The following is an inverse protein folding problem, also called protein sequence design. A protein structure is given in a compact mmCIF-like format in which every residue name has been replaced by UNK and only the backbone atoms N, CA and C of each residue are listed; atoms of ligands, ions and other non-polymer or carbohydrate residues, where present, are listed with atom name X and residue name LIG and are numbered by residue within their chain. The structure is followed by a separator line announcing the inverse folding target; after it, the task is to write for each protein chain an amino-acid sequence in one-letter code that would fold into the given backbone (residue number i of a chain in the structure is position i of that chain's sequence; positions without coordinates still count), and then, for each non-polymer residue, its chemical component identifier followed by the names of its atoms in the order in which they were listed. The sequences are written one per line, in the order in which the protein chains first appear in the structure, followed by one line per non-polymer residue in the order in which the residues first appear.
data_IF_918578063190
#
_entry.id   IF_918578063190
#
_cell.length_a   1.000
_cell.length_b   1.000
_cell.length_c   1.000
_cell.angle_alpha   90.00
_cell.angle_beta   90.00
_cell.angle_gamma   90.00
#
_symmetry.space_group_name_H-M   'P 1'
#
loop_
_entity.id
_entity.type
_entity.pdbx_description
1 polymer ?
#
# COMPACT_ATOMS: atom_id res chain seq x y z
N UNK A 1 32.98 14.06 59.59
CA UNK A 1 33.38 14.58 57.55
C UNK A 1 32.13 14.98 57.59
N UNK A 2 31.67 16.45 57.22
CA UNK A 2 30.77 16.74 56.95
C UNK A 2 30.24 16.35 55.49
N UNK A 3 28.88 16.04 55.24
CA UNK A 3 28.67 15.58 53.64
C UNK A 3 29.08 16.80 52.80
N UNK A 4 29.13 17.75 53.02
CA UNK A 4 29.43 18.61 52.34
C UNK A 4 31.11 18.10 51.54
N UNK A 5 32.23 18.11 52.67
CA UNK A 5 33.25 17.55 52.66
C UNK A 5 33.55 16.46 51.67
N UNK A 6 32.32 14.98 51.85
CA UNK A 6 32.69 14.17 50.94
C UNK A 6 32.50 14.45 49.80
N UNK A 7 31.20 15.31 49.54
CA UNK A 7 30.78 15.59 47.97
C UNK A 7 31.61 16.56 46.84
N UNK A 8 32.56 17.49 47.80
CA UNK A 8 33.71 18.63 47.23
C UNK A 8 34.92 17.35 47.04
N UNK A 9 35.03 16.64 47.75
CA UNK A 9 36.03 15.51 47.17
C UNK A 9 36.23 14.35 46.50
N UNK A 10 34.65 14.12 46.78
CA UNK A 10 34.12 13.21 45.05
C UNK A 10 33.89 14.22 43.64
N UNK A 11 33.84 15.07 43.79
CA UNK A 11 33.58 15.83 42.80
C UNK A 11 35.06 16.35 42.45
N UNK A 12 36.04 16.24 43.08
CA UNK A 12 37.98 16.60 42.82
C UNK A 12 38.19 15.82 41.90
N UNK A 13 37.92 14.14 42.13
CA UNK A 13 38.38 12.84 42.09
C UNK A 13 38.21 12.53 40.73
N UNK A 14 36.81 12.97 40.50
CA UNK A 14 36.38 12.42 39.23
C UNK A 14 36.53 12.86 38.10
N UNK A 15 36.67 12.20 36.85
CA UNK A 15 36.82 12.28 35.40
C UNK A 15 35.82 13.38 34.81
N UNK A 16 35.80 14.38 34.19
CA UNK A 16 34.74 15.30 33.26
C UNK A 16 33.51 14.41 32.90
N UNK A 17 34.00 12.70 32.54
CA UNK A 17 32.88 12.35 31.88
C UNK A 17 31.81 11.60 33.01
N UNK A 18 32.75 10.80 33.44
CA UNK A 18 31.46 9.88 34.78
C UNK A 18 31.22 11.53 35.13
N UNK A 19 31.62 12.57 35.70
CA UNK A 19 30.75 13.37 36.54
C UNK A 19 29.63 13.97 35.52
N UNK A 20 29.95 13.95 34.53
CA UNK A 20 28.37 14.83 33.28
C UNK A 20 27.93 13.75 33.26
N UNK A 21 27.93 12.39 33.44
CA UNK A 21 26.92 11.27 33.09
C UNK A 21 26.33 10.93 34.01
N UNK A 22 26.79 11.26 35.34
CA UNK A 22 25.90 11.19 36.88
C UNK A 22 24.69 12.37 36.69
N UNK A 23 24.86 13.49 36.10
CA UNK A 23 23.85 14.70 35.94
C UNK A 23 22.85 14.48 34.58
N UNK A 24 23.66 13.93 33.72
CA UNK A 24 22.97 13.61 32.21
C UNK A 24 21.74 12.66 32.44
N UNK A 25 22.46 11.49 33.13
CA UNK A 25 21.19 10.46 33.33
C UNK A 25 20.39 10.42 34.06
N UNK A 26 20.22 11.07 35.04
CA UNK A 26 19.16 10.88 35.97
C UNK A 26 18.04 12.87 35.65
N UNK A 27 18.74 13.27 34.39
CA UNK A 27 18.00 14.59 33.92
C UNK A 27 16.88 13.61 32.74
N UNK A 28 17.36 13.39 32.07
CA UNK A 28 16.90 12.26 31.04
C UNK A 28 15.62 11.23 31.84
N UNK A 29 16.01 11.05 32.14
CA UNK A 29 15.15 9.89 33.10
C UNK A 29 14.16 10.72 33.79
N UNK A 30 14.10 11.62 34.55
CA UNK A 30 13.34 12.74 34.71
C UNK A 30 12.45 13.27 33.67
N UNK A 31 12.97 13.45 32.96
CA UNK A 31 12.48 14.11 30.83
C UNK A 31 11.63 13.01 31.07
N UNK A 32 12.04 11.74 30.55
CA UNK A 32 11.37 10.89 30.29
C UNK A 32 10.41 10.46 31.27
N UNK A 33 10.13 10.36 32.65
CA UNK A 33 8.97 10.60 33.24
C UNK A 33 7.98 11.52 33.61
N UNK A 34 8.21 12.85 33.36
CA UNK A 34 7.71 13.99 33.00
C UNK A 34 6.90 13.82 31.28
N UNK A 35 7.80 13.43 31.11
CA UNK A 35 6.89 13.52 29.12
C UNK A 35 6.17 11.72 29.36
N UNK A 36 6.42 11.10 30.10
CA UNK A 36 5.21 9.73 29.86
C UNK A 36 4.26 10.39 30.97
N UNK A 37 4.12 10.64 31.78
CA UNK A 37 3.28 11.88 33.23
C UNK A 37 2.17 12.76 31.96
N UNK A 38 2.92 13.24 31.03
CA UNK A 38 1.84 14.48 30.15
C UNK A 38 1.19 13.42 29.17
N UNK A 39 1.73 12.62 28.82
CA UNK A 39 0.52 11.54 27.59
C UNK A 39 -0.02 11.12 28.17
N UNK A 40 -1.34 11.83 27.10
CA UNK A 40 -2.91 11.07 27.41
C UNK A 40 -2.79 9.83 27.08
N UNK A 41 -3.27 9.02 27.93
CA UNK A 41 -3.68 7.20 28.12
C UNK A 41 -3.88 7.57 26.47
N UNK A 42 -3.77 6.29 26.45
CA UNK A 42 -4.19 5.12 24.89
C UNK A 42 -5.77 4.48 25.53
N UNK A 43 -6.57 4.42 24.29
CA UNK A 43 -7.62 3.49 24.46
C UNK A 43 -7.43 2.15 24.78
N UNK A 44 -8.07 1.84 25.64
CA UNK A 44 -7.88 0.61 26.43
C UNK A 44 -7.53 -0.97 25.73
N UNK A 45 -6.75 -1.79 25.49
CA UNK A 45 -6.32 -2.95 24.81
C UNK A 45 -5.54 -4.03 25.68
N UNK A 46 -5.25 -4.64 25.33
CA UNK A 46 -4.40 -5.72 25.62
C UNK A 46 -2.99 -5.37 25.67
N UNK A 47 -2.27 -6.13 27.05
CA UNK A 47 -0.81 -5.61 27.78
C UNK A 47 -0.24 -6.58 26.58
N UNK A 48 0.74 -5.50 26.11
CA UNK A 48 2.19 -5.96 25.03
C UNK A 48 3.11 -6.64 25.72
N UNK A 49 3.60 -7.74 25.24
CA UNK A 49 4.92 -8.01 25.66
C UNK A 49 6.20 -7.22 25.56
N UNK A 50 7.14 -7.11 26.00
CA UNK A 50 8.40 -6.53 25.79
C UNK A 50 8.64 -6.43 24.40
N UNK A 51 9.18 -5.57 23.80
CA UNK A 51 9.48 -5.19 23.04
C UNK A 51 8.62 -5.57 21.35
N UNK A 52 8.28 -7.29 21.73
CA UNK A 52 7.28 -7.55 20.25
C UNK A 52 6.33 -6.95 20.61
N UNK A 53 5.53 -6.51 21.81
CA UNK A 53 3.92 -5.94 21.70
C UNK A 53 3.23 -6.93 21.87
N UNK A 54 2.31 -6.72 20.64
CA UNK A 54 0.93 -7.51 20.83
C UNK A 54 1.19 -8.71 19.54
N UNK A 55 2.46 -8.57 18.58
CA UNK A 55 2.55 -9.16 17.31
C UNK A 55 2.01 -10.61 17.16
N UNK A 56 2.13 -11.55 18.68
CA UNK A 56 1.90 -12.84 18.78
C UNK A 56 0.32 -12.91 19.24
N UNK A 57 -0.43 -11.92 18.93
CA UNK A 57 -1.95 -11.73 19.30
C UNK A 57 -2.54 -12.12 17.74
N UNK A 58 -1.75 -11.38 16.60
CA UNK A 58 -2.19 -11.38 15.18
C UNK A 58 -2.02 -12.80 14.80
N UNK A 59 -3.92 -13.26 14.54
CA UNK A 59 -3.70 -14.34 13.86
C UNK A 59 -3.91 -14.48 12.20
N UNK A 60 -3.23 -15.61 11.65
CA UNK A 60 -3.32 -15.60 9.94
C UNK A 60 -4.92 -14.72 9.51
N UNK A 61 -5.63 -15.31 10.63
CA UNK A 61 -7.07 -14.20 9.51
C UNK A 61 -6.97 -12.66 10.49
N UNK A 62 -6.27 -12.03 10.27
CA UNK A 62 -6.32 -10.29 11.43
C UNK A 62 -7.45 -10.15 11.90
N UNK A 63 -8.25 -10.07 10.83
CA UNK A 63 -9.79 -9.45 10.57
C UNK A 63 -10.49 -10.16 12.12
N UNK A 64 -10.09 -11.31 11.64
CA UNK A 64 -11.42 -12.11 12.89
C UNK A 64 -10.54 -12.01 14.34
N UNK A 65 -9.18 -11.83 15.02
CA UNK A 65 -8.77 -11.54 15.95
C UNK A 65 -8.75 -10.53 15.69
N UNK A 66 -8.96 -9.13 15.64
CA UNK A 66 -9.54 -7.86 15.53
C UNK A 66 -11.13 -7.95 16.17
N UNK A 67 -11.40 -8.63 15.61
CA UNK A 67 -12.95 -8.78 15.94
C UNK A 67 -13.42 -9.10 17.41
N UNK A 68 -12.45 -9.92 17.98
CA UNK A 68 -12.37 -11.30 18.64
C UNK A 68 -11.66 -9.94 20.17
N UNK A 69 -11.09 -9.44 19.77
CA UNK A 69 -10.40 -8.08 20.04
C UNK A 69 -11.60 -7.14 20.85
N UNK A 70 -12.33 -6.59 19.39
CA UNK A 70 -13.49 -5.65 19.85
C UNK A 70 -14.22 -6.22 20.60
N UNK A 71 -14.78 -7.24 20.94
CA UNK A 71 -15.79 -7.65 21.52
C UNK A 71 -15.10 -7.68 22.80
N UNK A 72 -13.92 -8.02 23.65
CA UNK A 72 -13.43 -7.70 24.43
C UNK A 72 -12.68 -6.43 25.59
N UNK A 73 -12.22 -5.47 24.02
CA UNK A 73 -12.31 -4.10 24.78
C UNK A 73 -12.93 -2.88 23.78
N UNK A 74 -13.75 -3.19 23.56
CA UNK A 74 -14.89 -2.47 23.09
C UNK A 74 -14.26 -2.10 21.28
N UNK A 75 -14.75 -0.83 20.75
CA UNK A 75 -14.99 -0.39 19.72
C UNK A 75 -14.30 0.28 19.27
N UNK A 76 -13.43 0.38 19.86
CA UNK A 76 -11.88 1.17 19.87
C UNK A 76 -10.72 0.66 20.68
N UNK A 77 -9.96 0.25 20.39
CA UNK A 77 -8.57 -0.38 21.31
C UNK A 77 -7.35 -0.26 20.47
N UNK A 78 -6.54 -0.52 21.29
CA UNK A 78 -5.35 0.21 21.23
C UNK A 78 -4.19 -1.38 21.58
N UNK A 79 -3.14 -1.08 20.21
CA UNK A 79 -2.16 -2.43 19.97
C UNK A 79 -0.76 -1.85 20.06
N UNK A 80 -0.33 -2.64 20.64
CA UNK A 80 1.36 -1.69 20.63
C UNK A 80 1.86 -3.43 19.77
N UNK A 81 2.41 -2.88 18.68
CA UNK A 81 3.36 -4.01 17.10
C UNK A 81 4.30 -3.45 17.34
N UNK A 82 5.18 -3.86 17.90
CA UNK A 82 6.20 -3.81 18.32
C UNK A 82 7.01 -2.14 18.62
N UNK A 83 7.33 -1.41 18.05
CA UNK A 83 7.36 0.20 18.78
C UNK A 83 6.24 1.12 17.54
N UNK A 84 6.21 0.47 17.00
CA UNK A 84 4.43 0.99 16.49
C UNK A 84 2.98 0.99 17.59
N UNK A 85 2.44 2.11 17.38
CA UNK A 85 0.71 2.08 18.12
C UNK A 85 0.21 2.16 17.29
N UNK A 86 -0.82 0.86 17.42
CA UNK A 86 -1.84 0.54 16.47
C UNK A 86 -3.27 1.54 17.24
N UNK A 87 -4.18 1.74 16.72
CA UNK A 87 -5.56 1.84 17.30
C UNK A 87 -6.32 1.12 16.28
N UNK A 88 -7.72 0.30 16.65
CA UNK A 88 -7.96 -0.28 16.13
C UNK A 88 -9.66 -0.38 16.04
N UNK A 89 -10.48 0.33 15.19
CA UNK A 89 -11.78 0.88 15.03
C UNK A 89 -12.40 -0.33 15.07
N UNK A 90 -13.89 -0.95 15.61
CA UNK A 90 -14.54 -2.56 15.05
C UNK A 90 -15.90 -1.26 15.28
N UNK A 91 -16.87 0.32 15.76
CA UNK A 91 -17.39 0.76 15.68
C UNK A 91 -18.02 1.43 14.11
N UNK A 92 -19.05 1.39 13.66
CA UNK A 92 -19.30 1.95 12.76
C UNK A 92 -18.99 3.96 12.51
N UNK A 93 -19.87 4.29 13.78
CA UNK A 93 -19.83 5.94 14.30
C UNK A 93 -18.33 6.62 14.15
N UNK A 94 -17.87 5.44 15.04
CA UNK A 94 -15.79 6.03 15.08
C UNK A 94 -15.45 5.84 13.97
N UNK A 95 -15.56 4.91 12.85
CA UNK A 95 -14.45 4.75 11.72
C UNK A 95 -15.96 5.73 10.54
N UNK A 96 -17.06 6.24 10.79
CA UNK A 96 -17.29 7.38 9.94
C UNK A 96 -16.62 8.98 11.03
N UNK A 97 -16.56 9.26 12.24
CA UNK A 97 -15.65 9.85 12.86
C UNK A 97 -13.87 10.33 11.68
N UNK A 98 -13.21 9.17 11.94
CA UNK A 98 -11.89 8.82 10.96
C UNK A 98 -12.06 9.01 9.77
N UNK A 99 -13.03 8.87 9.06
CA UNK A 99 -13.08 8.12 7.71
C UNK A 99 -13.72 9.24 6.98
N UNK A 100 -14.63 10.07 7.53
CA UNK A 100 -15.37 11.27 6.86
C UNK A 100 -15.03 12.25 7.56
N UNK A 101 -15.32 12.63 8.72
CA UNK A 101 -15.83 13.71 9.77
C UNK A 101 -14.56 14.33 9.99
N UNK A 102 -13.06 13.43 10.25
CA UNK A 102 -11.65 13.86 9.95
C UNK A 102 -10.78 13.43 9.09
N UNK A 103 -11.30 13.46 7.97
CA UNK A 103 -10.23 12.72 6.65
C UNK A 103 -9.17 13.18 6.85
N UNK A 104 -9.37 14.31 6.41
CA UNK A 104 -8.11 15.03 6.36
C UNK A 104 -6.97 14.87 7.47
N UNK A 105 -6.66 14.71 8.39
CA UNK A 105 -6.25 14.12 9.44
C UNK A 105 -5.57 13.02 9.23
N UNK A 106 -6.80 11.63 9.23
CA UNK A 106 -5.95 10.31 9.10
C UNK A 106 -6.02 9.77 8.02
N UNK A 107 -5.53 10.89 6.96
CA UNK A 107 -5.89 10.13 5.21
C UNK A 107 -4.52 9.73 4.51
N UNK A 108 -3.87 9.47 5.49
CA UNK A 108 -2.19 9.17 4.94
C UNK A 108 -2.15 7.87 5.32
N UNK A 109 -1.45 7.04 4.43
CA UNK A 109 -1.33 6.02 4.71
C UNK A 109 -0.18 5.62 5.20
N UNK A 110 0.43 4.59 5.83
CA UNK A 110 1.35 4.22 6.72
C UNK A 110 2.73 4.06 5.21
N UNK A 111 3.70 4.46 5.60
CA UNK A 111 5.03 3.82 4.52
C UNK A 111 5.50 2.37 5.98
N UNK A 112 5.13 1.46 5.22
CA UNK A 112 5.82 0.35 5.30
C UNK A 112 6.81 -0.27 4.25
N UNK A 113 7.56 -0.83 4.35
CA UNK A 113 8.48 -1.25 3.32
C UNK A 113 8.07 -1.91 2.36
N UNK A 114 7.33 -2.50 2.09
CA UNK A 114 6.79 -2.61 1.26
C UNK A 114 6.19 -1.52 0.21
N UNK A 115 5.58 -0.96 0.75
CA UNK A 115 4.42 0.24 0.15
C UNK A 115 5.64 0.98 -0.70
N UNK A 116 6.88 1.33 0.15
CA UNK A 116 7.65 2.66 -0.58
C UNK A 116 8.21 1.49 -1.87
N UNK A 117 8.66 0.13 -1.65
CA UNK A 117 9.35 0.04 -2.75
C UNK A 117 8.26 -0.46 -3.58
N UNK A 118 7.40 -1.13 -3.49
CA UNK A 118 6.22 -1.25 -4.69
C UNK A 118 5.34 -0.22 -5.55
N UNK A 119 5.58 0.71 -4.44
CA UNK A 119 4.93 2.08 -5.35
C UNK A 119 5.72 3.17 -5.56
N UNK A 120 6.91 2.99 -5.77
CA UNK A 120 8.43 3.83 -5.93
C UNK A 120 7.98 5.07 -5.20
N UNK A 121 8.27 5.09 -4.08
CA UNK A 121 8.17 6.07 -2.44
C UNK A 121 6.77 6.35 -2.68
N UNK A 122 5.37 5.88 -3.25
CA UNK A 122 4.38 5.99 -3.30
C UNK A 122 4.15 7.00 -4.20
N UNK A 123 4.27 6.66 -5.22
CA UNK A 123 4.29 7.52 -6.72
C UNK A 123 2.86 7.81 -6.92
N UNK A 124 1.73 7.11 -6.20
CA UNK A 124 0.09 6.94 -7.00
C UNK A 124 -0.67 7.32 -6.57
N UNK A 125 -2.22 6.87 -6.68
CA UNK A 125 -3.15 7.23 -6.29
C UNK A 125 -3.53 7.05 -4.82
N UNK A 126 -3.22 5.75 -4.60
CA UNK A 126 -3.40 5.19 -3.55
C UNK A 126 -2.63 4.97 -2.20
N UNK A 127 -1.27 5.13 -2.39
CA UNK A 127 -0.42 5.71 -1.31
C UNK A 127 0.77 6.79 -1.42
N UNK A 128 0.11 7.73 -1.97
CA UNK A 128 0.51 9.20 -2.16
C UNK A 128 0.13 9.81 -0.78
N UNK A 129 0.83 10.77 0.11
CA UNK A 129 0.60 11.72 1.34
C UNK A 129 -0.36 12.51 0.62
N UNK A 130 -1.69 12.75 1.43
CA UNK A 130 -2.60 13.50 1.62
C UNK A 130 -2.19 14.87 1.07
N UNK A 131 -2.69 15.34 -0.03
CA UNK A 131 -1.56 17.07 -0.18
C UNK A 131 -2.12 17.43 -1.75
N UNK A 132 -1.67 18.37 -2.02
CA UNK A 132 -1.42 18.96 -3.42
C UNK A 132 -1.72 18.12 -4.35
N UNK A 133 -0.35 16.95 -4.76
CA UNK A 133 0.01 16.06 -5.85
C UNK A 133 -1.10 14.83 -5.49
N UNK A 134 -1.25 14.75 -4.27
CA UNK A 134 -2.51 13.55 -4.47
C UNK A 134 -3.79 13.89 -5.43
N UNK A 135 -4.54 14.93 -4.43
CA UNK A 135 -5.45 15.63 -5.02
C UNK A 135 -5.74 15.87 -6.07
N UNK A 136 -4.45 16.24 -7.00
CA UNK A 136 -4.26 16.96 -8.60
C UNK A 136 -4.47 14.87 -9.28
N UNK A 137 -3.59 14.08 -8.27
CA UNK A 137 -3.08 12.63 -9.36
C UNK A 137 -4.37 12.17 -9.01
N UNK A 138 -5.38 12.18 -8.17
CA UNK A 138 -6.87 11.61 -8.05
C UNK A 138 -8.12 12.29 -8.77
N UNK A 139 -8.11 13.38 -9.00
CA UNK A 139 -8.88 13.73 -10.00
C UNK A 139 -8.45 13.51 -11.45
N UNK A 140 -7.38 13.53 -11.95
CA UNK A 140 -6.59 12.81 -13.82
C UNK A 140 -7.00 11.71 -13.29
N UNK A 141 -6.76 10.58 -12.42
CA UNK A 141 -7.02 9.38 -12.35
C UNK A 141 -8.58 8.94 -12.81
N UNK A 142 -9.21 9.78 -12.09
CA UNK A 142 -10.65 9.56 -12.13
C UNK A 142 -11.11 10.18 -12.97
N UNK A 143 -11.07 11.25 -13.74
CA UNK A 143 -11.56 12.04 -14.97
C UNK A 143 -11.04 10.95 -16.25
N UNK A 144 -9.75 10.44 -16.49
CA UNK A 144 -9.08 9.93 -17.53
C UNK A 144 -9.55 8.57 -17.38
N UNK A 145 -8.97 7.73 -16.40
CA UNK A 145 -8.99 6.13 -16.21
C UNK A 145 -10.33 5.55 -15.62
N UNK A 146 -11.25 6.03 -14.59
CA UNK A 146 -12.08 5.45 -13.61
C UNK A 146 -13.51 6.24 -14.10
N UNK A 147 -13.63 7.48 -15.33
CA UNK A 147 -15.04 8.20 -15.92
C UNK A 147 -15.79 6.72 -16.37
N UNK A 148 -16.89 7.24 -16.33
CA UNK A 148 -18.11 6.23 -16.75
C UNK A 148 -18.16 6.21 -18.10
N UNK A 149 -17.61 7.17 -18.80
CA UNK A 149 -17.79 7.51 -20.69
C UNK A 149 -16.50 6.61 -20.82
N UNK A 150 -15.58 6.62 -20.00
CA UNK A 150 -14.62 5.71 -20.07
C UNK A 150 -14.73 4.07 -19.91
N UNK A 151 -14.96 3.96 -19.08
CA UNK A 151 -15.50 2.43 -18.66
C UNK A 151 -16.86 1.74 -19.94
N UNK A 152 -17.48 3.00 -20.65
CA UNK A 152 -18.66 2.32 -21.42
C UNK A 152 -18.03 2.09 -22.90
N UNK A 153 -16.46 2.93 -23.08
CA UNK A 153 -16.03 2.85 -24.33
C UNK A 153 -15.09 1.25 -24.33
N UNK A 154 -14.67 0.66 -23.06
CA UNK A 154 -14.01 -0.41 -23.56
C UNK A 154 -15.18 -1.54 -24.25
N UNK A 155 -14.49 -1.82 -25.37
CA UNK A 155 -15.47 -3.34 -26.09
C UNK A 155 -14.39 -4.51 -25.46
N UNK A 156 -13.78 -4.46 -24.83
CA UNK A 156 -12.96 -5.48 -24.12
C UNK A 156 -13.72 -6.11 -23.23
N UNK A 157 -14.64 -5.18 -22.64
CA UNK A 157 -15.00 -5.87 -21.47
C UNK A 157 -16.03 -6.59 -22.01
N UNK A 158 -16.77 -6.10 -22.81
CA UNK A 158 -17.96 -6.85 -23.47
C UNK A 158 -17.79 -8.27 -24.31
N UNK A 159 -16.67 -8.24 -24.84
CA UNK A 159 -16.45 -9.29 -25.49
C UNK A 159 -15.66 -10.41 -24.49
N UNK A 160 -15.18 -10.19 -23.71
CA UNK A 160 -14.88 -10.84 -22.15
C UNK A 160 -15.78 -11.41 -21.22
N UNK A 161 -16.60 -10.96 -21.26
CA UNK A 161 -18.07 -11.05 -20.50
C UNK A 161 -19.04 -12.38 -21.61
N UNK A 162 -18.75 -11.69 -23.00
CA UNK A 162 -19.74 -12.91 -23.83
C UNK A 162 -18.95 -14.18 -24.17
N UNK A 163 -17.11 -14.18 -24.08
CA UNK A 163 -16.04 -14.67 -23.73
C UNK A 163 -16.84 -16.11 -22.33
N UNK A 164 -17.02 -15.62 -21.13
CA UNK A 164 -17.60 -16.68 -20.19
C UNK A 164 -18.87 -16.92 -20.25
N UNK A 165 -19.59 -15.90 -21.29
CA UNK A 165 -20.97 -16.74 -21.16
C UNK A 165 -20.86 -18.15 -22.04
N UNK A 166 -19.99 -18.00 -23.01
CA UNK A 166 -20.10 -19.23 -23.69
C UNK A 166 -19.24 -20.12 -23.13
N UNK A 167 -18.45 -19.68 -22.57
CA UNK A 167 -17.90 -21.06 -21.21
C UNK A 167 -18.58 -21.47 -20.88
N UNK A 168 -19.68 -20.65 -19.93
CA UNK A 168 -20.81 -21.42 -19.09
C UNK A 168 -21.63 -22.82 -19.99
N UNK A 169 -22.20 -21.70 -20.76
CA UNK A 169 -23.32 -21.97 -22.46
C UNK A 169 -22.50 -23.52 -22.48
N UNK A 170 -21.25 -23.70 -23.15
CA UNK A 170 -20.20 -24.82 -23.46
C UNK A 170 -20.28 -26.05 -22.64
N UNK A 171 -20.72 -25.65 -21.38
CA UNK A 171 -20.59 -26.44 -20.10
C UNK A 171 -21.52 -26.96 -18.95
N UNK A 172 -23.15 -26.95 -20.15
CA UNK A 172 -24.35 -26.70 -19.44
C UNK A 172 -24.38 -28.27 -19.31
N UNK A 173 -24.26 -28.89 -17.68
CA UNK A 173 -24.70 -29.89 -17.05
C UNK A 173 -23.68 -30.40 -16.43
N UNK A 174 -22.77 -29.95 -16.81
CA UNK A 174 -20.93 -29.89 -15.73
C UNK A 174 -20.78 -29.43 -14.69
N UNK A 175 -20.43 -29.96 -13.97
CA UNK A 175 -19.49 -28.72 -13.27
C UNK A 175 -18.58 -28.63 -13.30
N UNK A 176 -18.43 -26.62 -13.45
CA UNK A 176 -17.65 -25.29 -13.81
C UNK A 176 -16.62 -25.35 -12.55
N UNK A 177 -15.67 -24.35 -12.71
CA UNK A 177 -14.76 -24.05 -11.76
C UNK A 177 -15.40 -22.23 -11.72
N UNK A 178 -16.54 -21.68 -10.81
CA UNK A 178 -16.77 -20.70 -11.10
C UNK A 178 -15.50 -19.17 -10.74
N UNK A 179 -14.98 -20.09 -9.66
CA UNK A 179 -13.49 -18.93 -9.41
C UNK A 179 -12.79 -18.42 -10.21
N UNK A 180 -12.27 -19.72 -11.05
CA UNK A 180 -11.62 -19.95 -12.04
C UNK A 180 -11.87 -19.23 -13.24
N UNK A 181 -13.36 -19.37 -13.81
CA UNK A 181 -14.02 -18.36 -14.61
C UNK A 181 -13.96 -16.74 -14.68
N UNK A 182 -14.09 -16.09 -13.48
CA UNK A 182 -14.04 -14.75 -13.07
C UNK A 182 -12.50 -14.40 -12.90
N UNK A 183 -11.67 -15.58 -12.05
CA UNK A 183 -10.55 -14.66 -12.25
C UNK A 183 -9.86 -14.64 -13.87
N UNK A 184 -10.30 -15.99 -14.53
CA UNK A 184 -9.33 -15.32 -16.22
C UNK A 184 -10.57 -14.18 -16.47
N UNK A 185 -11.99 -13.99 -16.38
CA UNK A 185 -12.26 -12.94 -16.67
C UNK A 185 -11.64 -11.50 -16.32
N UNK A 186 -11.25 -11.11 -14.76
CA UNK A 186 -11.45 -10.02 -14.46
C UNK A 186 -9.46 -10.30 -14.63
N UNK A 187 -9.04 -11.12 -15.06
CA UNK A 187 -7.40 -10.61 -15.52
C UNK A 187 -7.64 -10.17 -16.81
N UNK A 188 -8.14 -10.65 -17.78
CA UNK A 188 -8.26 -10.26 -18.93
C UNK A 188 -8.53 -8.82 -19.13
N UNK A 189 -9.81 -8.74 -18.93
CA UNK A 189 -9.97 -7.39 -18.96
C UNK A 189 -9.55 -6.15 -18.17
N UNK A 190 -8.62 -6.50 -16.90
CA UNK A 190 -7.61 -5.88 -16.50
C UNK A 190 -6.53 -5.68 -17.36
N UNK A 191 -5.56 -6.41 -18.09
CA UNK A 191 -4.45 -6.83 -19.10
C UNK A 191 -5.13 -5.77 -20.06
N UNK A 192 -6.30 -6.09 -20.72
CA UNK A 192 -6.71 -5.54 -22.27
C UNK A 192 -6.85 -3.87 -22.15
N UNK A 193 -7.43 -3.36 -20.57
CA UNK A 193 -7.80 -1.68 -20.17
C UNK A 193 -6.12 -1.78 -20.05
N UNK A 194 -5.41 -1.95 -19.31
CA UNK A 194 -3.81 -1.48 -19.42
C UNK A 194 -3.23 -1.63 -20.33
N UNK A 195 -3.45 -2.38 -21.56
CA UNK A 195 -1.94 -2.40 -22.29
C UNK A 195 -2.82 -2.45 -24.28
N UNK A 196 -3.67 -2.51 -23.87
CA UNK A 196 -5.01 -2.62 -25.07
C UNK A 196 -4.89 -3.91 -26.24
N UNK A 197 -5.73 -4.39 -26.91
CA UNK A 197 -5.98 -5.75 -27.48
C UNK A 197 -4.80 -6.21 -28.42
N UNK A 198 -4.18 -5.62 -28.37
CA UNK A 198 -2.97 -6.13 -29.09
C UNK A 198 -1.86 -7.18 -28.94
N UNK A 199 -2.16 -7.06 -26.76
CA UNK A 199 -0.91 -7.37 -26.57
C UNK A 199 -0.97 -8.45 -25.58
N UNK A 200 -1.14 -9.67 -26.54
CA UNK A 200 -1.57 -10.98 -25.59
C UNK A 200 -0.14 -11.29 -25.22
N UNK A 201 0.99 -11.47 -26.01
CA UNK A 201 2.31 -11.50 -25.50
C UNK A 201 2.80 -11.42 -23.86
N UNK A 202 3.04 -11.82 -22.75
CA UNK A 202 3.82 -11.27 -21.78
C UNK A 202 1.75 -11.21 -20.52
N UNK A 203 1.15 -11.30 -20.91
CA UNK A 203 -0.06 -11.60 -20.22
C UNK A 203 0.17 -12.38 -18.64
N UNK A 204 0.61 -13.78 -19.05
CA UNK A 204 1.15 -14.43 -18.34
C UNK A 204 2.03 -14.01 -17.24
N UNK A 205 3.30 -13.03 -17.84
CA UNK A 205 4.35 -12.97 -16.91
C UNK A 205 4.00 -11.70 -16.09
N UNK A 206 2.73 -10.90 -16.48
CA UNK A 206 2.48 -9.75 -16.22
C UNK A 206 1.89 -9.90 -14.84
N UNK A 207 0.61 -11.36 -14.86
CA UNK A 207 0.02 -11.77 -13.50
C UNK A 207 0.89 -12.34 -12.74
N UNK A 208 1.64 -13.24 -12.68
CA UNK A 208 2.86 -13.72 -12.17
C UNK A 208 3.62 -12.22 -11.04
N UNK A 209 3.62 -11.64 -11.86
CA UNK A 209 4.26 -10.28 -11.09
C UNK A 209 3.42 -9.82 -10.26
N UNK A 210 2.06 -9.59 -10.67
CA UNK A 210 1.00 -8.91 -9.65
C UNK A 210 0.82 -9.86 -8.64
N UNK A 211 0.74 -10.83 -9.15
CA UNK A 211 0.12 -12.14 -8.04
C UNK A 211 1.32 -12.16 -6.80
N UNK A 212 2.77 -11.49 -7.14
CA UNK A 212 4.03 -11.35 -6.33
C UNK A 212 3.89 -10.42 -5.66
N UNK A 213 3.60 -9.10 -5.86
CA UNK A 213 3.13 -7.79 -5.35
C UNK A 213 2.09 -8.20 -4.35
N UNK A 214 0.91 -8.58 -4.91
CA UNK A 214 -0.10 -8.71 -4.02
C UNK A 214 0.15 -9.55 -2.59
N UNK A 215 1.07 -10.54 -2.64
CA UNK A 215 1.45 -11.51 -1.68
C UNK A 215 2.71 -10.68 -0.96
N UNK A 216 3.29 -9.21 -1.35
CA UNK A 216 3.93 -8.64 -0.63
C UNK A 216 3.68 -7.71 -0.16
N UNK A 217 2.43 -6.74 -0.65
CA UNK A 217 1.46 -6.08 0.12
C UNK A 217 1.01 -6.73 1.18
N UNK A 218 0.52 -7.97 1.43
CA UNK A 218 0.14 -8.09 2.71
C UNK A 218 0.78 -8.96 3.15
N UNK A 219 2.35 -9.22 2.85
CA UNK A 219 2.98 -9.83 4.09
C UNK A 219 3.33 -9.30 4.90
N UNK A 220 3.58 -9.67 6.31
CA UNK A 220 3.62 -8.90 7.41
C UNK A 220 5.44 -8.96 7.46
N UNK A 221 5.93 -7.94 7.08
CA UNK A 221 7.01 -7.61 7.66
C UNK A 221 7.99 -7.23 8.80
N UNK A 222 8.34 -7.64 9.76
CA UNK A 222 8.91 -7.81 11.41
C UNK A 222 9.45 -6.56 10.90
N UNK A 223 10.21 -5.84 9.86
CA UNK A 223 11.26 -4.79 10.17
C UNK A 223 10.32 -3.81 9.82
N UNK A 224 8.95 -3.66 9.66
CA UNK A 224 7.96 -2.46 9.70
C UNK A 224 7.61 -1.50 11.28
N UNK A 225 7.99 -3.35 11.92
CA UNK A 225 7.42 -3.36 13.47
C UNK A 225 8.76 -2.68 14.07
N UNK A 226 9.71 -3.73 14.00
CA UNK A 226 11.12 -3.45 14.75
C UNK A 226 12.33 -2.98 13.91
N UNK A 227 12.16 -1.99 13.56
CA UNK A 227 13.27 -1.31 12.30
C UNK A 227 14.79 -1.46 12.51
N UNK A 228 15.26 -1.74 14.12
CA UNK A 228 16.94 -2.38 13.55
C UNK A 228 16.94 -4.12 12.99
N UNK A 229 15.76 -4.38 13.03
CA UNK A 229 15.96 -5.80 12.29
C UNK A 229 15.94 -6.12 10.71
N UNK A 230 15.61 -4.82 9.92
CA UNK A 230 15.31 -4.83 9.01
C UNK A 230 16.58 -4.96 8.00
N UNK A 231 17.64 -4.76 8.53
CA UNK A 231 19.27 -5.09 7.88
C UNK A 231 19.23 -6.91 7.40
N UNK A 232 19.37 -7.70 8.67
CA UNK A 232 19.10 -8.91 8.64
C UNK A 232 18.13 -9.82 7.69
N UNK A 233 17.14 -8.95 7.02
CA UNK A 233 16.41 -9.43 6.50
C UNK A 233 15.73 -10.74 6.37
N UNK A 234 15.41 -10.89 7.96
CA UNK A 234 15.30 -12.32 8.08
C UNK A 234 14.40 -13.22 7.93
N UNK A 235 13.09 -12.85 6.92
CA UNK A 235 12.09 -13.18 6.27
C UNK A 235 12.11 -13.39 4.64
N UNK A 236 13.49 -12.79 4.09
CA UNK A 236 13.80 -12.87 2.91
C UNK A 236 13.04 -12.12 2.20
N UNK A 237 12.15 -11.05 2.98
CA UNK A 237 11.36 -10.44 2.15
C UNK A 237 11.79 -8.66 1.22
N UNK A 238 12.69 -8.74 1.96
CA UNK A 238 13.46 -6.95 0.83
C UNK A 238 14.22 -7.59 -0.36
N UNK A 239 14.41 -9.11 -0.33
CA UNK A 239 15.29 -9.86 -1.44
C UNK A 239 13.98 -10.01 -3.00
N UNK A 240 12.76 -10.21 -2.15
CA UNK A 240 11.77 -10.56 -2.91
C UNK A 240 11.31 -9.38 -3.31
N UNK A 241 11.19 -8.19 -2.70
CA UNK A 241 10.75 -6.93 -3.08
C UNK A 241 11.42 -6.47 -4.05
N UNK A 242 12.69 -6.19 -3.98
CA UNK A 242 13.85 -5.88 -4.79
C UNK A 242 13.41 -6.70 -6.12
N UNK A 243 13.51 -8.36 -6.37
CA UNK A 243 13.00 -8.92 -7.41
C UNK A 243 11.59 -8.71 -8.25
N UNK A 244 10.89 -8.45 -7.26
CA UNK A 244 9.81 -8.10 -7.98
C UNK A 244 9.71 -6.82 -8.25
N UNK A 245 9.90 -5.71 -7.75
CA UNK A 245 9.96 -4.30 -8.52
C UNK A 245 11.12 -4.48 -9.80
N UNK A 246 11.96 -5.01 -9.99
CA UNK A 246 13.18 -5.62 -11.09
C UNK A 246 11.78 -5.82 -12.20
N UNK A 247 11.70 -6.87 -11.91
CA UNK A 247 10.58 -8.06 -13.01
C UNK A 247 9.30 -6.89 -13.45
N UNK A 248 9.09 -6.31 -12.40
CA UNK A 248 7.50 -4.63 -12.95
C UNK A 248 8.16 -3.72 -13.86
N UNK A 249 10.08 -3.43 -13.14
CA UNK A 249 9.99 -2.39 -14.51
C UNK A 249 10.71 -3.13 -15.84
N UNK A 250 11.49 -3.96 -15.70
CA UNK A 250 11.42 -4.54 -17.16
C UNK A 250 10.57 -4.55 -18.12
N UNK A 251 9.12 -5.16 -17.54
CA UNK A 251 8.01 -5.53 -18.05
C UNK A 251 6.96 -4.34 -18.48
N UNK A 252 7.26 -2.92 -17.61
CA UNK A 252 6.90 -1.88 -17.73
C UNK A 252 7.10 -0.74 -18.72
N UNK A 253 8.41 -1.14 -18.91
CA UNK A 253 9.62 0.37 -19.75
C UNK A 253 9.37 -0.38 -20.56
N UNK A 254 9.66 -1.72 -21.22
CA UNK A 254 9.56 -2.19 -22.46
C UNK A 254 8.21 -1.54 -22.93
N UNK A 255 6.86 -1.86 -22.39
CA UNK A 255 5.54 -0.92 -22.90
C UNK A 255 5.62 0.22 -22.93
N UNK A 256 6.08 1.58 -22.26
CA UNK A 256 6.06 2.64 -22.12
C UNK A 256 7.11 2.99 -23.63
N UNK A 257 8.41 2.36 -23.78
CA UNK A 257 8.90 2.77 -24.84
C UNK A 257 7.77 2.06 -25.97
N UNK A 258 7.78 1.20 -26.48
CA UNK A 258 6.64 0.85 -27.28
C UNK A 258 5.66 2.13 -28.05
N UNK A 259 5.04 2.41 -26.98
CA UNK A 259 4.01 3.71 -27.27
C UNK A 259 4.82 4.89 -27.27
N UNK A 260 5.84 5.45 -26.76
CA UNK A 260 6.55 6.49 -27.08
C UNK A 260 6.76 6.16 -28.46
N UNK A 261 7.74 5.22 -28.56
CA UNK A 261 7.62 4.72 -29.98
C UNK A 261 6.78 5.07 -31.29
N UNK A 262 5.78 4.43 -31.01
CA UNK A 262 4.78 4.69 -31.83
C UNK A 262 3.96 5.79 -31.77
N UNK A 263 3.72 6.43 -31.00
CA UNK A 263 3.32 8.31 -30.80
C UNK A 263 4.53 9.46 -31.77
N UNK A 264 5.61 8.53 -31.78
CA UNK A 264 6.67 9.37 -32.46
C UNK A 264 6.69 9.40 -33.85
N UNK A 265 6.12 7.95 -34.39
CA UNK A 265 6.10 7.70 -35.52
C UNK A 265 5.13 7.98 -36.33
N UNK A 266 3.86 8.65 -35.45
CA UNK A 266 2.00 9.69 -35.94
C UNK A 266 1.53 8.25 -36.53
N UNK A 267 1.99 6.74 -36.20
CA UNK A 267 1.06 6.27 -36.56
C UNK A 267 -0.20 5.87 -35.74
N UNK A 268 -1.31 6.85 -36.26
CA UNK A 268 -2.51 7.33 -35.62
C UNK A 268 -3.48 6.20 -34.85
N UNK A 269 -3.34 5.78 -33.67
CA UNK A 269 -4.90 4.98 -33.14
C UNK A 269 -5.57 6.36 -33.96
N UNK A 270 -6.57 5.27 -34.18
CA UNK A 270 -8.05 5.77 -33.94
C UNK A 270 -8.74 6.32 -32.88
N UNK A 271 -9.06 7.36 -32.42
CA UNK A 271 -9.22 7.98 -31.33
C UNK A 271 -10.01 6.69 -30.42
N UNK A 272 -10.82 6.17 -30.83
CA UNK A 272 -11.47 4.93 -30.23
C UNK A 272 -10.40 3.71 -29.74
N UNK A 273 -8.91 3.96 -29.51
CA UNK A 273 -8.78 2.47 -28.97
C UNK A 273 -7.35 3.08 -28.49
N UNK A 274 -7.07 3.57 -27.66
CA UNK A 274 -6.25 3.92 -26.70
C UNK A 274 -6.68 3.29 -25.16
N UNK A 275 -5.38 3.11 -24.81
CA UNK A 275 -5.01 2.32 -23.40
C UNK A 275 -4.89 2.78 -22.81
N UNK A 276 -4.79 2.86 -21.30
CA UNK A 276 -4.48 3.40 -20.19
C UNK A 276 -2.92 3.80 -20.22
N UNK A 277 -1.69 3.22 -20.45
CA UNK A 277 -0.63 3.37 -20.98
C UNK A 277 -1.06 5.36 -22.01
N UNK A 278 -1.66 5.02 -23.07
CA UNK A 278 -1.52 6.12 -24.15
C UNK A 278 -1.99 7.65 -23.10
N UNK A 279 -3.31 7.01 -22.05
CA UNK A 279 -4.06 8.14 -21.44
C UNK A 279 -3.03 8.55 -20.38
N UNK A 280 -2.13 7.94 -19.66
CA UNK A 280 -1.15 8.52 -18.69
C UNK A 280 -0.34 9.05 -19.55
N UNK A 281 0.42 8.19 -20.67
CA UNK A 281 1.30 9.18 -21.39
C UNK A 281 1.14 10.71 -21.84
N UNK A 282 -0.21 11.19 -22.14
CA UNK A 282 -0.50 12.17 -21.86
C UNK A 282 0.37 13.12 -21.28
N UNK A 283 0.53 12.54 -19.89
CA UNK A 283 0.91 13.94 -18.99
C UNK A 283 2.46 13.47 -18.52
N UNK A 284 2.90 12.68 -18.94
CA UNK A 284 3.93 12.32 -19.20
C UNK A 284 5.04 13.58 -19.73
N UNK A 285 5.76 13.57 -18.76
CA UNK A 285 7.53 14.69 -19.07
C UNK A 285 8.63 14.44 -18.30
N UNK A 286 9.66 14.27 -18.88
CA UNK A 286 10.75 14.42 -18.96
C UNK A 286 11.84 15.10 -17.51
N UNK A 287 11.20 16.46 -17.48
CA UNK A 287 11.35 17.52 -16.47
C UNK A 287 10.18 17.14 -15.02
N UNK A 288 9.55 16.19 -15.12
CA UNK A 288 9.20 16.26 -13.86
C UNK A 288 9.49 15.56 -12.96
N UNK A 289 9.02 15.72 -11.65
CA UNK A 289 9.92 15.22 -10.37
C UNK A 289 8.80 14.43 -9.69
N UNK A 290 9.14 13.54 -9.47
CA UNK A 290 7.88 12.63 -8.17
C UNK A 290 7.95 13.11 -7.22
N UNK A 291 6.30 13.31 -7.09
CA UNK A 291 5.47 14.01 -5.50
C UNK A 291 5.98 15.46 -5.85
N UNK A 292 6.51 16.18 -6.32
CA UNK A 292 6.02 17.51 -6.65
C UNK A 292 5.11 18.10 -7.37
N UNK A 293 4.20 18.85 -6.96
CA UNK A 293 3.24 19.74 -7.73
C UNK A 293 3.72 21.24 -6.86
N UNK A 294 4.14 22.02 -7.48
CA UNK A 294 4.96 23.35 -6.99
C UNK A 294 3.55 24.46 -7.01
N UNK A 295 2.64 24.16 -7.97
CA UNK A 295 1.09 24.67 -8.59
C UNK A 295 -0.11 24.16 -8.89
N UNK A 296 -1.03 24.43 -7.60
CA UNK A 296 -2.41 24.24 -8.11
C UNK A 296 -3.15 24.62 -9.67
N UNK A 297 -2.49 25.27 -10.08
CA UNK A 297 -2.63 26.24 -11.84
C UNK A 297 -2.08 25.38 -12.93
N UNK A 298 -0.89 24.94 -12.36
CA UNK A 298 -0.26 24.37 -13.15
C UNK A 298 -1.04 22.56 -13.99
N UNK A 299 -0.81 22.48 -14.66
CA UNK A 299 -1.66 21.13 -15.27
C UNK A 299 0.00 19.99 -14.49
N UNK A 300 -0.62 19.06 -13.33
CA UNK A 300 0.52 17.61 -13.23
C UNK A 300 0.88 17.05 -14.02
N UNK A 301 2.22 16.76 -14.12
CA UNK A 301 3.60 16.60 -15.50
C UNK A 301 3.71 14.68 -14.32
N UNK A 302 3.39 14.17 -14.90
CA UNK A 302 4.05 12.31 -14.64
C UNK A 302 5.20 11.80 -15.10
N UNK A 303 5.88 11.66 -14.14
CA UNK A 303 7.15 10.71 -14.12
C UNK A 303 7.17 9.22 -14.70
N UNK A 304 8.07 8.65 -15.33
CA UNK A 304 7.89 6.75 -15.39
C UNK A 304 7.39 6.15 -14.05
N UNK A 305 8.16 6.71 -13.01
CA UNK A 305 7.38 6.04 -11.79
C UNK A 305 6.14 6.29 -11.69
N UNK A 306 5.66 7.26 -11.84
CA UNK A 306 4.14 7.97 -11.47
C UNK A 306 3.49 6.66 -12.50
N UNK A 307 3.75 6.30 -13.83
CA UNK A 307 2.98 5.55 -14.54
C UNK A 307 2.92 4.57 -14.02
N UNK A 308 4.41 3.92 -13.73
CA UNK A 308 4.39 2.69 -13.71
C UNK A 308 3.79 2.23 -12.27
N UNK A 309 3.90 2.77 -11.23
CA UNK A 309 3.04 2.70 -9.95
C UNK A 309 1.43 2.97 -9.77
N UNK A 310 0.80 3.53 -11.04
CA UNK A 310 -0.53 3.69 -11.31
C UNK A 310 -0.76 2.26 -11.73
N UNK A 311 -0.34 2.13 -13.01
CA UNK A 311 -0.43 0.87 -14.03
C UNK A 311 -0.47 -0.06 -12.85
N UNK A 312 0.60 -0.54 -11.80
CA UNK A 312 0.54 -1.71 -10.64
C UNK A 312 -0.39 -1.55 -10.01
N UNK A 313 -1.02 -0.49 -9.35
CA UNK A 313 -2.13 -0.27 -8.06
C UNK A 313 -3.17 -0.61 -9.10
N UNK A 314 -3.85 0.13 -9.98
CA UNK A 314 -5.32 0.12 -10.52
C UNK A 314 -4.86 -1.52 -11.27
N UNK A 315 -3.85 -2.54 -11.45
CA UNK A 315 -3.86 -3.71 -11.76
C UNK A 315 -3.73 -4.53 -10.47
N UNK A 316 -3.12 -3.85 -9.62
CA UNK A 316 -3.43 -4.93 -8.22
C UNK A 316 -4.91 -5.38 -7.37
N UNK A 317 -5.68 -4.01 -7.51
CA UNK A 317 -6.73 -3.75 -7.09
C UNK A 317 -7.49 -4.67 -7.47
N UNK A 318 -7.54 -5.28 -8.85
CA UNK A 318 -8.33 -6.58 -9.72
C UNK A 318 -7.94 -7.46 -9.14
N UNK A 319 -7.06 -8.07 -9.05
CA UNK A 319 -6.16 -9.33 -8.80
C UNK A 319 -6.87 -9.97 -7.25
N UNK A 320 -6.42 -8.75 -6.51
CA UNK A 320 -6.69 -9.09 -5.03
C UNK A 320 -7.98 -9.49 -4.76
N UNK A 321 -9.13 -9.11 -5.48
CA UNK A 321 -10.43 -9.79 -5.55
C UNK A 321 -10.83 -11.09 -5.75
N UNK A 322 -9.89 -11.25 -6.66
CA UNK A 322 -10.00 -12.77 -6.63
C UNK A 322 -9.53 -14.03 -6.31
N UNK A 323 -8.62 -13.34 -5.52
CA UNK A 323 -7.41 -14.46 -4.33
C UNK A 323 -8.00 -14.76 -3.58
N UNK A 324 -9.41 -14.47 -3.20
CA UNK A 324 -10.26 -14.96 -2.10
C UNK A 324 -11.27 -16.14 -2.09
N UNK A 325 -11.39 -16.73 -3.12
CA UNK A 325 -11.92 -17.51 -4.00
C UNK A 325 -11.14 -19.06 -3.21
N UNK A 326 -11.54 -19.72 -2.26
CA UNK A 326 -10.61 -20.38 -1.91
C UNK A 326 -10.18 -21.60 -2.63
N UNK A 327 -9.45 -21.55 -2.88
CA UNK A 327 -8.43 -22.92 -3.56
C UNK A 327 -8.45 -23.67 -2.56
N UNK A 328 -8.79 -25.41 -2.55
CA UNK A 328 -8.71 -25.96 -1.72
C UNK A 328 -7.45 -26.30 -0.80
N UNK A 329 -5.96 -25.77 -1.10
CA UNK A 329 -5.20 -25.42 -0.76
C UNK A 329 -5.09 -24.04 -0.37
N UNK A 330 -4.56 -23.71 1.13
CA UNK A 330 -4.07 -22.35 1.29
C UNK A 330 -4.91 -21.23 1.52
N UNK A 331 -4.93 -20.73 2.82
CA UNK A 331 -5.15 -19.37 3.22
C UNK A 331 -4.75 -18.27 2.62
N UNK A 332 -5.02 -17.41 1.85
CA UNK A 332 -4.56 -16.53 1.73
C UNK A 332 -5.52 -14.94 1.90
N UNK A 333 -4.91 -13.74 3.19
CA UNK A 333 -5.03 -13.01 3.94
C UNK A 333 -5.98 -12.27 3.17
N UNK A 334 -7.36 -11.91 3.70
CA UNK A 334 -8.12 -11.08 3.06
C UNK A 334 -7.75 -9.34 3.91
N UNK A 335 -6.99 -8.66 3.42
CA UNK A 335 -7.08 -7.65 4.12
C UNK A 335 -6.68 -6.14 3.35
N UNK A 336 -6.94 -5.85 2.32
CA UNK A 336 -6.24 -4.68 1.32
C UNK A 336 -7.93 -4.45 0.98
N UNK A 337 -9.15 -4.92 0.63
CA UNK A 337 -9.89 -4.49 0.08
C UNK A 337 -11.17 -3.76 0.95
N UNK A 338 -11.34 -3.72 2.04
CA UNK A 338 -12.12 -3.67 2.93
C UNK A 338 -11.79 -1.77 3.38
N UNK A 339 -10.33 -1.46 2.70
CA UNK A 339 -9.91 -0.61 3.25
C UNK A 339 -10.44 1.03 1.73
N UNK A 340 -10.84 0.51 0.83
CA UNK A 340 -11.12 1.45 -0.35
C UNK A 340 -12.79 1.17 -0.65
N UNK A 341 -13.82 1.96 0.03
CA UNK A 341 -15.02 1.81 -0.16
C UNK A 341 -14.73 3.19 -0.91
N UNK A 342 -14.94 3.45 -2.52
CA UNK A 342 -15.05 4.76 -3.19
C UNK A 342 -16.63 4.82 -2.79
N UNK A 343 -17.42 5.98 -2.17
CA UNK A 343 -18.59 6.28 -2.96
C UNK A 343 -18.27 7.38 -3.99
N UNK A 344 -18.91 6.95 -5.03
CA UNK A 344 -19.17 7.86 -5.74
C UNK A 344 -20.34 8.90 -5.55
#
# INVERSE_FOLDING_TARGET
MSVKQAMDSLIQTMEPLPMALLFVIPLLLLLGLISRLRRKPFPPGPKGLPLIGNMMMMDQLTHRGLARLAQKYGGIFHLKMGFLHMVAISNPEMARQVLQVQDNIFSNRPATIAISYLTYDRADMAFAHYGPFWRQMRKLCVMKLFSRKRAESWESVRDEVETLIKAVSANTGKAINVGELIFNLTKNITYRAAFGCSSQEGQEEFIKILQEFSKLFGAFNIADFIPWLGWADPQGLNTRLENARHALDKFIDTIIDDHIQKRKRNDGCDEGDTDMVDDLLAFYSEEAKVNESEDLQNSIKFTRDNIKAIIMVCSSLHIDFNSTVPSKHGNVPFSFLDRFRIRT
#
